data_IF_299181598173
#
_entry.id   IF_299181598173
#
_cell.length_a   1.000
_cell.length_b   1.000
_cell.length_c   1.000
_cell.angle_alpha   90.00
_cell.angle_beta   90.00
_cell.angle_gamma   90.00
#
_symmetry.space_group_name_H-M   'P 1'
#
loop_
_entity.id
_entity.type
_entity.pdbx_description
1 polymer ?
#
# COMPACT_ATOMS: atom_id res chain seq x y z
N UNK A 1 -50.34 -27.25 -9.68
CA UNK A 1 -49.10 -27.90 -9.46
C UNK A 1 -48.31 -27.12 -10.38
N UNK A 2 -47.68 -26.23 -9.76
CA UNK A 2 -46.40 -25.55 -10.27
C UNK A 2 -44.75 -26.19 -10.48
N UNK A 3 -44.61 -25.96 -11.53
CA UNK A 3 -42.85 -27.06 -12.06
C UNK A 3 -42.02 -25.77 -12.03
N UNK A 4 -41.61 -25.64 -11.24
CA UNK A 4 -40.42 -25.06 -11.22
C UNK A 4 -39.11 -25.62 -12.15
N UNK A 5 -38.91 -25.28 -13.40
CA UNK A 5 -37.59 -25.38 -13.84
C UNK A 5 -36.47 -24.90 -13.98
N UNK A 6 -35.34 -25.15 -13.07
CA UNK A 6 -33.83 -24.41 -13.06
C UNK A 6 -33.17 -25.02 -14.30
N UNK A 7 -32.59 -24.04 -15.01
CA UNK A 7 -31.12 -24.47 -15.76
C UNK A 7 -30.15 -24.04 -15.15
N UNK A 8 -29.35 -24.84 -15.08
CA UNK A 8 -28.00 -24.82 -14.32
C UNK A 8 -27.17 -23.72 -15.22
N UNK A 9 -27.13 -23.00 -14.80
CA UNK A 9 -25.89 -21.74 -15.07
C UNK A 9 -24.72 -22.22 -15.50
N UNK A 10 -23.49 -22.24 -16.91
CA UNK A 10 -22.54 -22.29 -16.51
C UNK A 10 -21.62 -21.67 -15.66
N UNK A 11 -20.34 -21.64 -14.77
CA UNK A 11 -19.92 -20.62 -14.27
C UNK A 11 -19.60 -19.97 -14.97
N UNK A 12 -20.08 -18.68 -14.77
CA UNK A 12 -18.95 -17.46 -15.86
C UNK A 12 -17.44 -17.25 -15.48
N UNK A 13 -16.23 -17.69 -16.18
CA UNK A 13 -15.34 -16.97 -15.52
C UNK A 13 -15.69 -15.83 -14.35
N UNK A 14 -15.32 -16.31 -13.14
CA UNK A 14 -15.48 -14.75 -11.95
C UNK A 14 -14.01 -13.60 -12.80
N UNK A 15 -14.50 -12.55 -13.13
CA UNK A 15 -14.01 -11.41 -13.34
C UNK A 15 -13.04 -11.06 -12.12
N UNK A 16 -12.04 -10.73 -12.03
CA UNK A 16 -11.42 -10.30 -10.40
C UNK A 16 -10.71 -8.91 -11.26
N UNK A 17 -10.54 -8.33 -9.81
CA UNK A 17 -9.58 -7.03 -9.46
C UNK A 17 -8.73 -7.32 -8.80
N UNK A 18 -7.25 -6.84 -9.25
CA UNK A 18 -6.04 -6.86 -8.07
C UNK A 18 -5.44 -5.38 -8.71
N UNK A 19 -5.11 -5.64 -6.99
CA UNK A 19 -4.20 -4.25 -6.54
C UNK A 19 -2.71 -4.53 -6.30
N UNK A 20 -1.76 -4.47 -7.00
CA UNK A 20 -0.29 -4.76 -6.89
C UNK A 20 0.49 -3.45 -6.87
N UNK A 21 1.86 -3.71 -6.01
CA UNK A 21 3.00 -2.39 -6.79
C UNK A 21 3.93 -3.22 -7.56
N UNK A 22 4.73 -2.31 -8.36
CA UNK A 22 5.45 -2.45 -9.13
C UNK A 22 6.34 -3.47 -9.45
N UNK A 23 6.92 -4.66 -7.90
CA UNK A 23 7.25 -5.66 -8.09
C UNK A 23 6.21 -6.98 -7.84
N UNK A 24 4.94 -6.48 -8.22
CA UNK A 24 3.80 -7.70 -7.83
C UNK A 24 3.05 -7.52 -6.84
N UNK A 25 3.49 -7.36 -5.39
CA UNK A 25 3.07 -7.33 -4.29
C UNK A 25 1.49 -6.69 -4.47
N UNK A 26 1.13 -7.76 -3.47
CA UNK A 26 -0.47 -7.47 -3.14
C UNK A 26 -0.43 -6.08 -2.49
N UNK A 27 -1.26 -5.10 -2.17
CA UNK A 27 -0.86 -4.14 -1.63
C UNK A 27 -2.60 -3.63 -0.98
N UNK A 28 -3.47 -4.51 -1.84
CA UNK A 28 -5.03 -4.45 -1.15
C UNK A 28 -5.47 -5.87 -1.02
N UNK A 29 -6.36 -6.09 -1.45
CA UNK A 29 -7.54 -7.25 -1.19
C UNK A 29 -8.05 -7.36 -2.78
N UNK A 30 -8.39 -8.32 -3.00
CA UNK A 30 -8.42 -8.59 -4.42
C UNK A 30 -10.55 -8.45 -4.08
N UNK A 31 -10.81 -8.24 -5.50
CA UNK A 31 -11.89 -7.66 -5.39
C UNK A 31 -12.95 -8.74 -6.73
N UNK A 32 -14.36 -9.15 -6.62
CA UNK A 32 -14.46 -9.84 -7.33
C UNK A 32 -15.19 -9.13 -8.74
N UNK A 33 -15.50 -9.02 -10.02
CA UNK A 33 -15.73 -8.09 -10.87
C UNK A 33 -14.87 -7.36 -11.60
N UNK A 34 -14.63 -6.34 -12.34
CA UNK A 34 -14.07 -5.12 -12.93
C UNK A 34 -14.20 -4.09 -11.71
N UNK A 35 -13.51 -3.71 -11.20
CA UNK A 35 -13.45 -2.50 -9.91
C UNK A 35 -12.54 -1.39 -10.70
N UNK A 36 -12.93 -0.07 -10.31
CA UNK A 36 -11.79 0.95 -9.83
C UNK A 36 -10.54 1.15 -9.17
N UNK A 37 -9.74 1.56 -9.82
CA UNK A 37 -8.32 2.68 -9.09
C UNK A 37 -9.14 2.70 -7.62
N UNK A 38 -8.24 2.23 -6.85
CA UNK A 38 -8.16 2.77 -5.27
C UNK A 38 -7.21 4.26 -5.23
N UNK A 39 -7.58 5.06 -4.13
CA UNK A 39 -6.55 5.47 -3.59
C UNK A 39 -6.04 4.31 -2.30
N UNK A 40 -4.27 4.22 -2.67
CA UNK A 40 -4.23 4.06 -1.51
C UNK A 40 -2.86 4.23 -0.64
N UNK A 41 -2.82 4.23 0.56
CA UNK A 41 -1.80 5.16 1.57
C UNK A 41 -0.63 4.52 1.34
N UNK A 42 0.37 5.81 0.78
CA UNK A 42 1.44 5.62 0.56
C UNK A 42 2.03 5.06 -0.86
N UNK A 43 1.48 5.15 -1.99
CA UNK A 43 0.92 4.50 -3.54
C UNK A 43 0.53 5.67 -4.24
N UNK A 44 1.23 5.86 -5.08
CA UNK A 44 0.66 6.26 -6.54
C UNK A 44 0.53 5.40 -7.58
N UNK A 45 -0.85 5.58 -8.45
CA UNK A 45 -1.45 4.87 -9.44
C UNK A 45 -0.47 5.58 -10.72
N UNK A 46 0.06 3.84 -11.03
CA UNK A 46 0.79 3.67 -12.31
C UNK A 46 -0.25 3.78 -13.36
N UNK A 47 -0.85 2.86 -13.91
CA UNK A 47 -1.11 1.61 -14.55
C UNK A 47 -2.48 1.30 -14.20
N UNK A 48 -3.23 0.52 -15.54
CA UNK A 48 -4.04 -0.39 -15.26
C UNK A 48 -3.86 -1.45 -16.57
N UNK A 49 -3.90 -2.85 -16.18
CA UNK A 49 -3.79 -3.99 -17.22
C UNK A 49 -5.10 -4.71 -17.12
N UNK A 50 -5.66 -4.91 -18.37
CA UNK A 50 -6.99 -5.97 -18.31
C UNK A 50 -6.38 -7.39 -19.34
N UNK A 51 -6.79 -8.42 -18.85
CA UNK A 51 -6.39 -9.22 -19.31
C UNK A 51 -7.20 -9.86 -20.66
N UNK A 52 -7.17 -10.61 -21.39
CA UNK A 52 -8.42 -11.85 -22.40
C UNK A 52 -9.65 -12.34 -21.29
N UNK A 53 -9.47 -12.51 -20.63
CA UNK A 53 -10.68 -13.03 -19.42
C UNK A 53 -11.26 -11.60 -18.85
N UNK A 54 -10.97 -10.48 -18.69
CA UNK A 54 -11.42 -9.63 -18.27
C UNK A 54 -10.87 -9.10 -16.91
N UNK A 55 -9.87 -9.63 -16.46
CA UNK A 55 -9.30 -9.48 -15.01
C UNK A 55 -8.55 -8.24 -14.87
N UNK A 56 -8.85 -7.46 -14.09
CA UNK A 56 -8.17 -6.19 -14.16
C UNK A 56 -7.31 -6.28 -13.24
N UNK A 57 -5.89 -5.33 -13.41
CA UNK A 57 -4.88 -5.40 -12.43
C UNK A 57 -4.30 -3.82 -12.37
N UNK A 58 -4.50 -3.47 -11.46
CA UNK A 58 -4.10 -1.87 -10.76
C UNK A 58 -2.67 -1.96 -10.25
N UNK A 59 -1.84 -1.31 -10.52
CA UNK A 59 -0.29 -1.20 -10.89
C UNK A 59 0.18 0.11 -9.64
N UNK A 60 1.07 -0.06 -8.63
CA UNK A 60 0.79 1.06 -7.72
C UNK A 60 2.41 1.00 -7.85
N UNK A 61 2.86 2.69 -7.44
CA UNK A 61 4.38 2.93 -7.10
C UNK A 61 4.19 3.44 -5.62
N UNK A 62 5.37 2.90 -5.38
CA UNK A 62 5.11 3.46 -3.32
C UNK A 62 6.25 5.16 -3.42
N UNK A 63 4.89 5.73 -3.06
CA UNK A 63 5.60 7.04 -2.68
C UNK A 63 6.50 7.14 -2.07
N UNK A 64 7.87 7.57 -2.13
CA UNK A 64 8.50 8.46 -1.53
C UNK A 64 8.60 9.47 -0.58
N UNK A 65 7.66 9.34 0.52
CA UNK A 65 7.35 10.74 1.35
C UNK A 65 8.98 10.37 1.99
N UNK A 66 9.99 11.76 1.87
CA UNK A 66 10.88 11.81 2.80
C UNK A 66 10.34 11.11 4.38
N UNK A 67 11.07 10.18 4.59
CA UNK A 67 10.49 9.98 6.30
C UNK A 67 10.38 11.15 7.14
N UNK A 68 9.95 11.19 7.43
CA UNK A 68 10.19 12.54 8.95
C UNK A 68 11.01 12.25 9.28
N UNK A 69 12.15 12.79 9.15
CA UNK A 69 13.75 12.87 10.43
C UNK A 69 12.88 13.61 11.20
N UNK A 70 12.46 12.74 12.50
CA UNK A 70 12.67 12.92 13.30
C UNK A 70 14.19 12.87 14.17
N UNK A 71 14.12 14.61 13.77
CA UNK A 71 15.79 14.90 14.27
C UNK A 71 15.70 14.71 16.00
N UNK A 72 15.59 14.25 16.69
CA UNK A 72 15.76 14.55 17.94
C UNK A 72 16.83 15.36 18.22
N UNK A 73 16.57 16.60 18.50
CA UNK A 73 18.08 17.42 18.81
C UNK A 73 17.93 17.20 20.48
N UNK A 74 18.80 16.74 21.23
CA UNK A 74 19.39 16.26 22.67
C UNK A 74 19.57 18.11 22.48
N UNK A 75 18.94 18.82 23.62
CA UNK A 75 19.24 20.10 24.12
C UNK A 75 19.80 19.91 25.32
N UNK A 76 20.57 21.16 25.93
CA UNK A 76 20.85 21.11 27.25
C UNK A 76 19.89 21.92 28.07
N UNK A 77 20.44 22.37 29.27
CA UNK A 77 19.20 22.85 29.63
C UNK A 77 19.04 24.14 29.62
N UNK A 78 19.93 24.87 29.05
CA UNK A 78 20.28 26.59 28.43
C UNK A 78 19.41 26.31 26.72
N UNK A 79 19.11 25.15 26.12
CA UNK A 79 18.59 25.22 24.69
C UNK A 79 19.77 24.83 23.69
N UNK A 80 20.92 24.61 23.93
CA UNK A 80 21.63 24.37 23.38
C UNK A 80 22.38 23.12 22.80
N UNK A 81 22.58 22.69 21.66
CA UNK A 81 21.98 21.49 20.46
C UNK A 81 23.14 20.68 21.39
N UNK A 82 23.17 19.48 21.81
CA UNK A 82 24.36 18.21 22.50
C UNK A 82 24.61 17.66 21.42
N UNK A 83 24.19 17.39 20.21
CA UNK A 83 25.22 16.85 19.11
C UNK A 83 25.36 17.94 17.64
N UNK A 84 26.58 17.30 17.16
CA UNK A 84 26.85 17.91 15.77
C UNK A 84 26.40 17.50 15.07
N UNK A 85 25.68 17.71 13.85
CA UNK A 85 24.85 17.36 12.68
C UNK A 85 26.10 16.46 11.92
N UNK A 86 26.37 15.44 12.18
CA UNK A 86 26.79 14.22 11.13
C UNK A 86 25.98 14.37 9.69
N UNK A 87 26.27 14.21 9.03
CA UNK A 87 25.39 14.04 7.67
C UNK A 87 25.74 12.76 7.47
N UNK A 88 25.04 12.07 8.20
CA UNK A 88 25.35 10.17 8.20
C UNK A 88 23.88 9.60 7.96
N UNK A 89 23.77 8.90 6.85
CA UNK A 89 22.55 8.10 6.80
C UNK A 89 22.34 7.73 7.85
N UNK A 90 20.98 7.79 8.55
CA UNK A 90 20.65 7.71 9.57
C UNK A 90 19.82 5.88 9.47
N UNK A 91 20.83 4.88 10.16
CA UNK A 91 20.23 3.33 10.10
C UNK A 91 18.84 3.51 11.48
N UNK A 92 17.72 2.89 11.12
CA UNK A 92 16.40 2.84 11.84
C UNK A 92 17.14 2.44 13.37
N UNK A 93 17.13 3.73 14.83
CA UNK A 93 17.46 3.04 15.87
C UNK A 93 15.99 3.33 16.69
N UNK A 94 15.22 2.52 16.89
CA UNK A 94 14.17 2.22 17.96
C UNK A 94 13.98 1.76 19.25
N UNK A 95 14.74 3.55 19.77
CA UNK A 95 14.56 3.51 21.30
C UNK A 95 13.76 3.96 22.09
N UNK A 96 12.86 2.91 22.80
CA UNK A 96 11.80 3.79 23.40
C UNK A 96 12.65 3.74 25.07
N UNK A 97 12.81 5.07 25.44
CA UNK A 97 12.95 5.26 27.16
C UNK A 97 12.18 6.25 27.82
N UNK A 98 10.83 4.54 28.00
CA UNK A 98 10.10 4.83 28.74
C UNK A 98 11.01 5.66 30.52
N UNK A 99 10.99 6.35 30.97
CA UNK A 99 11.19 7.06 32.14
C UNK A 99 9.75 6.91 33.05
N UNK A 100 9.97 5.75 33.94
CA UNK A 100 9.43 6.00 35.40
C UNK A 100 10.49 5.06 36.49
#
# INVERSE_FOLDING_TARGET
NTKHIYKKAEPTPEVVTEYVDEDGKTIAPQEDGTKDKKDIKGYEFVETKTDEKGNTKHIYKKKTTPSPSIVTKFVDENGNPLAKDEDGKQVKKIFLLMIL
#
